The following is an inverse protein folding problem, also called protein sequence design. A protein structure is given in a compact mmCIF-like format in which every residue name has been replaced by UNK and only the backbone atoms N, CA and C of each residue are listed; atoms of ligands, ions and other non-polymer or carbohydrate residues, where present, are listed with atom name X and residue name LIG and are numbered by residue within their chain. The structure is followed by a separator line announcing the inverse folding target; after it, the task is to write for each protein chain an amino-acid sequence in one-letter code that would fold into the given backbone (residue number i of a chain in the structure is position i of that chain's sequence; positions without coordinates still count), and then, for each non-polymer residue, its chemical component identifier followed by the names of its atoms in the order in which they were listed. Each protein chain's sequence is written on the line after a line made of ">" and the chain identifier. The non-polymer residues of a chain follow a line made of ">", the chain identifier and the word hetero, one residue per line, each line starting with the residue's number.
data_IF_612450286694
#
_entry.id   IF_612450286694
#
_cell.length_a   1.000
_cell.length_b   1.000
_cell.length_c   1.000
_cell.angle_alpha   90.00
_cell.angle_beta   90.00
_cell.angle_gamma   90.00
#
_symmetry.space_group_name_H-M   'P 1'
#
loop_
_entity.id
_entity.type
_entity.pdbx_description
1 polymer ?
#
# COMPACT_ATOMS: atom_id res chain seq x y z
N UNK A 1 -6.61 4.28 -1.17
CA UNK A 1 -5.85 3.10 -1.62
C UNK A 1 -5.20 3.75 -3.38
N UNK A 2 -4.37 2.65 -3.79
CA UNK A 2 -3.44 3.26 -4.69
C UNK A 2 -3.29 1.65 -5.23
N UNK A 3 -3.98 2.15 -7.49
CA UNK A 3 -3.20 1.04 -7.94
C UNK A 3 -1.83 1.25 -8.63
N UNK A 4 -1.38 -0.14 -8.28
CA UNK A 4 0.32 -0.09 -7.94
C UNK A 4 0.34 -0.82 -9.25
N UNK A 5 -0.23 -1.11 -10.39
CA UNK A 5 0.37 -1.79 -11.22
C UNK A 5 1.62 -1.02 -12.42
N UNK A 6 1.44 0.36 -12.89
CA UNK A 6 2.46 1.35 -12.92
C UNK A 6 3.48 1.59 -12.54
N UNK A 7 3.74 1.22 -10.86
CA UNK A 7 5.13 1.70 -10.17
C UNK A 7 5.82 0.03 -10.78
N UNK A 8 7.05 -0.11 -11.49
CA UNK A 8 7.82 -0.49 -11.57
C UNK A 8 9.04 -0.97 -11.11
N UNK A 9 9.41 0.50 -10.53
CA UNK A 9 10.40 0.22 -9.04
C UNK A 9 9.56 1.35 -8.58
N UNK A 10 10.94 0.79 -7.14
CA UNK A 10 11.09 2.01 -6.12
C UNK A 10 12.74 2.51 -5.57
N UNK A 11 13.29 3.74 -5.50
CA UNK A 11 14.31 3.92 -4.66
C UNK A 11 14.21 4.00 -3.59
N UNK A 12 15.59 4.21 -2.51
CA UNK A 12 15.41 4.67 -1.26
C UNK A 12 14.22 6.19 -1.00
N UNK A 13 14.63 6.88 -1.42
CA UNK A 13 14.08 8.44 -1.66
C UNK A 13 12.64 8.56 -1.77
N UNK A 14 12.31 7.78 -2.75
CA UNK A 14 10.81 7.46 -3.13
C UNK A 14 9.81 6.82 -2.06
N UNK A 15 10.64 5.87 -1.27
CA UNK A 15 10.39 5.07 -0.44
C UNK A 15 9.91 6.01 1.05
N UNK A 16 11.15 6.93 1.55
CA UNK A 16 11.12 7.93 2.54
C UNK A 16 9.81 8.94 2.08
N UNK A 17 9.44 9.14 0.96
CA UNK A 17 8.46 9.85 1.05
C UNK A 17 6.89 9.04 1.24
N UNK A 18 7.30 8.09 0.90
CA UNK A 18 6.22 6.74 1.15
C UNK A 18 5.66 6.83 2.59
N UNK A 19 6.78 6.71 3.48
CA UNK A 19 6.65 6.60 5.01
C UNK A 19 5.69 7.60 5.67
N UNK A 20 6.64 9.39 5.46
CA UNK A 20 6.11 10.30 5.50
C UNK A 20 4.73 10.45 5.11
N UNK A 21 4.15 9.71 3.81
CA UNK A 21 2.84 10.05 3.39
C UNK A 21 1.93 8.94 4.15
N UNK A 22 2.62 7.69 4.80
CA UNK A 22 1.79 6.83 5.34
C UNK A 22 1.34 7.16 6.80
N UNK A 23 2.28 7.71 7.09
CA UNK A 23 2.12 8.26 8.66
C UNK A 23 1.69 9.63 8.98
N UNK A 24 1.55 10.77 7.79
CA UNK A 24 0.32 11.91 7.75
C UNK A 24 -1.02 11.09 7.48
N UNK A 25 -1.45 10.22 6.92
CA UNK A 25 -2.69 9.57 6.75
C UNK A 25 -2.90 9.00 7.98
N UNK A 26 -2.49 8.03 8.57
CA UNK A 26 -2.62 7.65 9.98
C UNK A 26 -2.58 8.45 11.01
N UNK A 27 -2.09 9.92 10.71
CA UNK A 27 -2.20 10.68 11.72
C UNK A 27 -3.77 11.49 11.46
N UNK A 28 -4.57 11.43 10.75
CA UNK A 28 -5.74 11.58 10.14
C UNK A 28 -6.62 10.62 10.35
N UNK A 29 -6.15 9.19 10.87
CA UNK A 29 -7.00 7.62 11.04
C UNK A 29 -7.78 7.28 9.13
N UNK A 30 -6.47 7.72 8.31
CA UNK A 30 -6.87 7.15 7.01
C UNK A 30 -5.87 6.14 7.41
N UNK A 31 -5.85 4.49 6.41
CA UNK A 31 -4.72 3.90 5.87
C UNK A 31 -4.55 3.72 4.61
N UNK A 32 -3.36 3.98 4.21
CA UNK A 32 -3.20 4.09 2.92
C UNK A 32 -3.01 2.72 2.38
N UNK A 33 -3.18 1.93 1.27
CA UNK A 33 -3.63 0.89 0.44
C UNK A 33 -3.14 0.54 -0.88
N UNK A 34 -2.82 -0.48 -1.22
CA UNK A 34 -1.91 -0.73 -2.55
C UNK A 34 -2.23 -1.74 -3.36
N UNK A 35 -2.92 -1.78 -4.73
CA UNK A 35 -3.61 -2.61 -5.20
C UNK A 35 -2.40 -3.01 -6.87
N UNK A 36 -2.26 -4.20 -6.55
CA UNK A 36 -1.71 -4.63 -7.65
C UNK A 36 -0.26 -4.53 -8.41
N UNK A 37 0.31 -4.37 -6.86
CA UNK A 37 1.54 -4.32 -6.42
C UNK A 37 2.64 -5.51 -6.92
N UNK A 38 3.71 -5.49 -8.07
CA UNK A 38 4.67 -6.05 -8.76
C UNK A 38 5.73 -6.88 -8.00
N UNK A 39 5.68 -8.12 -7.44
CA UNK A 39 6.53 -8.86 -6.62
C UNK A 39 7.78 -8.34 -6.46
N UNK A 40 8.64 -7.87 -7.41
CA UNK A 40 9.92 -7.15 -7.46
C UNK A 40 10.15 -5.98 -6.58
N UNK A 41 8.64 -5.36 -7.30
CA UNK A 41 8.71 -3.56 -6.30
C UNK A 41 8.07 -3.90 -4.74
N UNK A 42 7.52 -4.79 -4.36
CA UNK A 42 7.31 -5.30 -2.78
C UNK A 42 8.29 -5.52 -2.29
N UNK A 43 9.14 -6.79 -2.87
CA UNK A 43 10.44 -7.23 -1.92
C UNK A 43 11.57 -5.92 -1.89
N UNK A 44 11.45 -4.98 -2.79
CA UNK A 44 11.54 -3.63 -2.27
C UNK A 44 11.60 -2.73 -0.98
N UNK A 45 10.63 -2.99 -1.45
CA UNK A 45 9.79 -1.97 0.46
C UNK A 45 10.16 -3.13 1.21
N UNK A 46 9.78 -4.36 1.48
CA UNK A 46 10.50 -5.26 2.52
C UNK A 46 11.79 -5.35 2.86
N UNK A 47 12.89 -5.10 1.60
CA UNK A 47 14.17 -4.74 1.62
C UNK A 47 14.66 -4.04 2.85
N UNK A 48 14.11 -3.05 2.40
CA UNK A 48 14.56 -1.55 2.58
C UNK A 48 13.53 -0.68 3.71
N UNK A 49 12.57 -1.84 4.33
CA UNK A 49 12.09 -1.71 6.13
C UNK A 49 11.01 -0.06 5.31
N UNK A 50 11.00 -0.01 4.41
CA UNK A 50 9.90 1.00 3.93
C UNK A 50 8.43 0.76 4.25
N UNK A 51 8.08 0.06 4.81
CA UNK A 51 6.75 -0.12 5.46
C UNK A 51 6.35 -0.91 7.06
N UNK A 52 7.63 0.24 7.54
CA UNK A 52 7.20 0.60 9.01
C UNK A 52 6.10 0.66 9.77
N UNK A 53 5.51 1.41 9.15
CA UNK A 53 4.13 2.01 9.31
C UNK A 53 3.14 1.55 8.44
N UNK A 54 3.04 1.14 7.06
CA UNK A 54 2.46 0.24 6.47
C UNK A 54 1.81 -1.46 6.98
N UNK A 55 0.98 -1.28 6.90
CA UNK A 55 0.41 -2.56 7.39
C UNK A 55 0.24 -3.65 6.39
N UNK A 56 1.13 -5.05 6.86
CA UNK A 56 1.37 -6.10 5.30
C UNK A 56 0.08 -6.71 5.08
N UNK A 57 -0.99 -6.43 5.71
CA UNK A 57 -2.48 -6.92 5.06
C UNK A 57 -2.64 -5.49 3.94
N UNK A 58 -2.05 -4.37 4.00
CA UNK A 58 -2.87 -3.60 3.27
C UNK A 58 -2.16 -3.84 1.68
N UNK A 59 -1.84 -4.98 1.16
CA UNK A 59 -1.59 -5.25 0.05
C UNK A 59 -2.10 -6.02 -0.71
N UNK A 60 -2.98 -5.59 -1.69
CA UNK A 60 -3.82 -6.72 -2.16
C UNK A 60 -3.57 -6.78 -3.74
N UNK A 61 -4.24 -7.91 -4.47
CA UNK A 61 -3.33 -8.63 -5.90
C UNK A 61 -4.44 -8.10 -6.65
N UNK A 62 -5.46 -7.23 -6.30
CA UNK A 62 -6.72 -6.57 -7.56
C UNK A 62 -7.10 -5.51 -7.26
N UNK A 63 -7.36 -4.40 -7.65
CA UNK A 63 -8.06 -3.30 -7.20
C UNK A 63 -9.42 -3.74 -6.61
N UNK A 64 -10.67 -4.58 -6.81
CA UNK A 64 -11.23 -5.29 -6.28
C UNK A 64 -11.18 -5.72 -4.67
N UNK A 65 -10.24 -6.60 -4.78
CA UNK A 65 -10.02 -7.24 -3.74
C UNK A 65 -9.58 -6.26 -3.17
N UNK A 66 -9.20 -5.11 -2.36
CA UNK A 66 -8.56 -3.86 -2.21
C UNK A 66 -10.16 -3.21 -1.63
N UNK A 67 -10.81 -2.98 -2.37
CA UNK A 67 -12.45 -2.57 -2.46
C UNK A 67 -13.10 -3.09 -1.57
N UNK A 68 -13.01 -4.70 -1.53
CA UNK A 68 -13.74 -5.62 -0.82
C UNK A 68 -13.51 -5.65 0.49
N UNK A 69 -12.51 -5.45 1.02
CA UNK A 69 -11.63 -5.77 2.59
C UNK A 69 -12.23 -4.36 3.09
N UNK A 70 -12.49 -3.00 2.00
CA UNK A 70 -12.79 -1.89 2.94
C UNK A 70 -14.32 -1.30 2.70
N UNK A 71 -15.25 -2.40 1.71
CA UNK A 71 -16.46 -2.08 1.73
C UNK A 71 -17.11 -3.30 2.10
N UNK A 72 -17.86 -3.13 3.84
CA UNK A 72 -18.20 -4.80 3.96
C UNK A 72 -19.50 -4.53 2.91
N UNK A 73 -19.87 -6.12 2.56
CA UNK A 73 -20.56 -6.36 1.54
C UNK A 73 -21.95 -5.70 2.65
N UNK A 74 -22.83 -5.04 2.56
CA UNK A 74 -23.79 -4.39 2.28
C UNK A 74 -24.94 -5.77 2.00
N UNK A 75 -25.31 -6.63 2.88
CA UNK A 75 -25.98 -7.99 2.97
C UNK A 75 -27.70 -6.91 1.81
N UNK A 76 -27.82 -7.99 0.92
CA UNK A 76 -29.18 -7.91 0.38
C UNK A 76 -30.11 -9.09 1.69
#
# INVERSE_FOLDING_TARGET
>A
MVAAEPITDIDTTAADMLEDLDEELNAKGISLVFAEMKTPVRTKIDRYKLTRTIDPAHFYPTVEDAVGAFHPRRGT
#
